data_IF_022938345968
#
_entry.id   IF_022938345968
#
_cell.length_a   1.000
_cell.length_b   1.000
_cell.length_c   1.000
_cell.angle_alpha   90.00
_cell.angle_beta   90.00
_cell.angle_gamma   90.00
#
_symmetry.space_group_name_H-M   'P 1'
#
loop_
_entity.id
_entity.type
_entity.pdbx_description
1 polymer ?
#
# COMPACT_ATOMS: atom_id res chain seq x y z
N UNK A 1 -10.64 65.80 23.99
CA UNK A 1 -9.43 65.02 23.79
C UNK A 1 -10.21 63.77 23.55
N UNK A 2 -10.80 62.97 24.81
CA UNK A 2 -11.21 61.66 24.96
C UNK A 2 -11.93 61.01 23.83
N UNK A 3 -12.85 61.85 22.67
CA UNK A 3 -13.21 61.08 21.61
C UNK A 3 -11.92 60.26 20.72
N UNK A 4 -11.19 61.51 20.62
CA UNK A 4 -10.14 61.27 19.80
C UNK A 4 -8.96 60.11 20.32
N UNK A 5 -8.86 59.94 21.47
CA UNK A 5 -7.90 58.90 22.02
C UNK A 5 -8.99 57.68 21.83
N UNK A 6 -10.32 57.78 22.06
CA UNK A 6 -11.13 56.15 21.89
C UNK A 6 -10.76 55.78 20.58
N UNK A 7 -10.65 56.52 19.84
CA UNK A 7 -10.84 56.19 18.32
C UNK A 7 -9.15 55.63 17.85
N UNK A 8 -8.13 56.13 18.37
CA UNK A 8 -7.23 55.39 18.32
C UNK A 8 -6.89 54.23 18.89
N UNK A 9 -7.19 54.00 20.33
CA UNK A 9 -7.38 53.12 20.52
C UNK A 9 -8.24 51.77 19.41
N UNK A 10 -9.58 52.28 19.66
CA UNK A 10 -9.82 51.19 18.11
C UNK A 10 -9.42 50.87 17.47
N UNK A 11 -8.44 52.05 16.87
CA UNK A 11 -8.10 51.28 15.74
C UNK A 11 -7.01 50.74 15.49
N UNK A 12 -5.96 50.98 16.98
CA UNK A 12 -4.66 49.80 17.23
C UNK A 12 -5.30 48.59 17.52
N UNK A 13 -6.67 48.29 18.44
CA UNK A 13 -6.80 47.21 18.63
C UNK A 13 -7.55 46.45 17.16
N UNK A 14 -8.02 46.96 16.34
CA UNK A 14 -8.61 46.59 15.34
C UNK A 14 -7.01 45.93 14.29
N UNK A 15 -6.02 46.84 14.17
CA UNK A 15 -4.71 45.90 13.69
C UNK A 15 -4.11 45.07 14.43
N UNK A 16 -3.78 44.90 16.17
CA UNK A 16 -3.63 43.85 16.35
C UNK A 16 -4.88 42.59 16.36
N UNK A 17 -5.73 43.00 15.73
CA UNK A 17 -6.85 41.88 16.16
C UNK A 17 -6.04 40.70 14.21
N UNK A 18 -5.86 41.62 13.49
CA UNK A 18 -5.29 41.54 12.32
C UNK A 18 -3.93 40.60 12.49
N UNK A 19 -3.51 41.14 13.05
CA UNK A 19 -2.03 40.86 13.20
C UNK A 19 -1.90 38.95 13.83
N UNK A 20 -3.24 39.45 14.81
CA UNK A 20 -2.92 37.78 15.70
C UNK A 20 -3.68 36.70 14.67
N UNK A 21 -4.45 37.46 13.16
CA UNK A 21 -5.06 36.04 12.49
C UNK A 21 -3.95 36.02 11.42
N UNK A 22 -3.03 36.58 10.84
CA UNK A 22 -2.16 36.39 10.49
C UNK A 22 -1.33 35.16 11.00
N UNK A 23 -0.94 35.87 12.33
CA UNK A 23 0.31 34.75 12.82
C UNK A 23 -0.28 33.19 12.89
N UNK A 24 -1.66 32.90 12.95
CA UNK A 24 -2.68 31.84 13.23
C UNK A 24 -1.94 30.91 11.72
N UNK A 25 -2.26 31.99 10.83
CA UNK A 25 -2.16 31.41 9.74
C UNK A 25 -1.02 30.99 9.45
N UNK A 26 0.08 31.56 9.72
CA UNK A 26 1.81 31.52 9.27
C UNK A 26 1.73 30.03 10.48
N UNK A 27 1.25 29.88 11.53
CA UNK A 27 1.32 29.06 12.41
C UNK A 27 0.93 27.10 11.70
N UNK A 28 -0.27 27.58 11.28
CA UNK A 28 -0.76 26.85 10.17
C UNK A 28 0.25 26.27 9.06
N UNK A 29 0.67 27.18 7.72
CA UNK A 29 1.52 27.12 6.72
C UNK A 29 2.77 26.38 7.44
N UNK A 30 3.41 26.74 8.47
CA UNK A 30 4.71 25.91 9.11
C UNK A 30 3.96 24.43 9.51
N UNK A 31 2.85 24.74 10.22
CA UNK A 31 2.86 22.56 10.07
C UNK A 31 2.45 22.53 8.59
N UNK A 32 1.99 22.62 7.61
CA UNK A 32 1.88 21.99 6.37
C UNK A 32 3.41 21.85 5.40
N UNK A 33 4.04 23.17 6.17
CA UNK A 33 5.55 22.94 5.26
C UNK A 33 6.21 21.59 6.13
N UNK A 34 6.06 21.39 7.51
CA UNK A 34 6.93 20.48 8.22
C UNK A 34 6.35 19.16 7.92
N UNK A 35 4.99 18.95 6.89
CA UNK A 35 4.61 17.52 6.24
C UNK A 35 4.66 17.54 5.13
N UNK A 36 5.45 18.88 4.73
CA UNK A 36 5.96 18.57 3.11
C UNK A 36 7.10 18.34 2.91
N UNK A 37 7.67 18.73 4.09
CA UNK A 37 9.02 18.68 3.88
C UNK A 37 9.16 17.32 4.68
N UNK A 38 8.74 16.39 5.46
CA UNK A 38 8.69 15.14 5.64
C UNK A 38 8.58 13.86 4.58
N UNK A 39 7.56 14.89 3.51
CA UNK A 39 7.55 14.41 2.55
C UNK A 39 8.55 13.56 2.03
N UNK A 40 9.19 12.48 1.33
CA UNK A 40 10.58 11.88 0.49
C UNK A 40 10.31 12.95 -1.33
N UNK A 41 11.52 13.23 -1.54
CA UNK A 41 11.60 14.14 -2.48
C UNK A 41 10.92 13.90 -3.54
N UNK A 42 10.20 14.35 -4.46
CA UNK A 42 9.18 14.26 -5.61
C UNK A 42 10.22 13.52 -7.23
N UNK A 43 10.79 12.22 -6.61
CA UNK A 43 11.49 11.82 -7.36
C UNK A 43 12.26 10.18 -7.17
N UNK A 44 11.93 9.59 -5.79
CA UNK A 44 11.73 8.09 -5.51
C UNK A 44 10.78 7.98 -4.41
N UNK A 45 9.66 7.94 -4.18
CA UNK A 45 9.26 7.31 -3.75
C UNK A 45 8.89 6.00 -4.41
N UNK A 46 9.67 5.24 -3.08
CA UNK A 46 9.17 3.56 -3.72
C UNK A 46 7.86 3.75 -3.56
N UNK A 47 7.26 3.05 -4.50
CA UNK A 47 5.64 2.93 -4.87
C UNK A 47 5.11 1.85 -3.64
N UNK A 48 5.86 1.51 -2.90
CA UNK A 48 5.62 0.73 -2.15
C UNK A 48 5.46 1.79 -0.46
N UNK A 49 5.37 2.77 -0.23
CA UNK A 49 5.34 3.25 1.14
C UNK A 49 4.08 2.64 2.40
N UNK A 50 4.64 1.80 3.24
CA UNK A 50 3.58 2.04 4.61
C UNK A 50 2.62 2.92 4.80
N UNK A 51 2.10 3.67 4.00
CA UNK A 51 1.05 4.96 4.03
C UNK A 51 -0.69 4.48 4.63
N UNK A 52 -0.85 3.08 4.72
CA UNK A 52 -1.96 3.11 4.76
C UNK A 52 -2.95 2.81 3.35
N UNK A 53 -2.46 3.08 2.54
CA UNK A 53 -3.62 3.18 1.26
C UNK A 53 -3.74 2.09 0.79
N UNK A 54 -4.80 1.86 0.51
CA UNK A 54 -5.43 0.26 0.12
C UNK A 54 -5.65 0.29 -1.19
N UNK A 55 -5.17 -0.72 -1.99
CA UNK A 55 -5.09 -1.01 -3.25
C UNK A 55 -5.62 -2.66 -3.72
N UNK A 56 -6.01 -2.67 -4.65
CA UNK A 56 -5.92 -4.38 -4.90
C UNK A 56 -4.98 -4.64 -6.23
N UNK A 57 -4.43 -6.27 -6.56
CA UNK A 57 -3.73 -6.45 -6.80
C UNK A 57 -4.23 -7.02 -7.86
N UNK A 58 -4.30 -6.36 -9.63
CA UNK A 58 -4.81 -6.84 -10.63
C UNK A 58 -3.92 -7.94 -11.73
N UNK A 59 -4.34 -8.98 -11.89
CA UNK A 59 -3.64 -9.72 -13.18
C UNK A 59 -4.35 -9.04 -14.22
N UNK A 60 -3.45 -8.17 -15.36
CA UNK A 60 -3.88 -7.58 -16.74
C UNK A 60 -4.64 -8.75 -17.55
N UNK A 61 -4.00 -10.17 -17.58
CA UNK A 61 -4.17 -11.13 -18.60
C UNK A 61 -5.62 -11.47 -17.97
N UNK A 62 -5.80 -11.72 -17.11
CA UNK A 62 -7.48 -12.73 -16.28
C UNK A 62 -8.49 -11.49 -16.53
N UNK A 63 -7.87 -10.41 -16.11
CA UNK A 63 -8.53 -8.70 -15.12
C UNK A 63 -8.94 -9.26 -13.71
N UNK A 64 -8.55 -10.15 -13.15
CA UNK A 64 -9.34 -10.37 -11.64
C UNK A 64 -7.85 -10.40 -10.95
N UNK A 65 -8.39 -10.66 -9.33
CA UNK A 65 -7.34 -10.00 -8.42
C UNK A 65 -7.04 -11.21 -8.09
N UNK A 66 -5.63 -10.92 -7.06
CA UNK A 66 -5.39 -11.43 -6.44
C UNK A 66 -6.38 -11.91 -5.20
N UNK A 67 -6.61 -12.51 -4.51
CA UNK A 67 -8.03 -12.92 -3.62
C UNK A 67 -7.49 -14.06 -2.26
N UNK A 68 -7.93 -13.73 -1.65
CA UNK A 68 -7.69 -14.71 -0.08
C UNK A 68 -8.85 -15.85 -0.15
N UNK A 69 -8.39 -16.88 -0.40
CA UNK A 69 -9.51 -17.80 -0.64
C UNK A 69 -10.32 -18.45 0.83
N UNK A 70 -11.85 -17.99 0.19
CA UNK A 70 -13.03 -17.88 1.10
C UNK A 70 -13.00 -16.90 2.26
N UNK A 71 -11.93 -15.87 1.67
CA UNK A 71 -11.87 -14.91 2.81
C UNK A 71 -11.24 -15.07 4.10
N UNK A 72 -10.46 -16.25 4.15
CA UNK A 72 -9.98 -16.67 5.27
C UNK A 72 -8.96 -15.55 5.82
N UNK A 73 -9.04 -15.70 7.49
CA UNK A 73 -8.28 -15.03 7.95
C UNK A 73 -7.19 -15.92 9.00
N UNK A 74 -7.73 -16.99 8.49
CA UNK A 74 -6.21 -17.89 9.43
C UNK A 74 -5.04 -17.92 8.66
N UNK A 75 -3.80 -18.26 9.35
CA UNK A 75 -2.46 -18.34 9.15
C UNK A 75 -2.55 -20.03 8.38
N UNK A 76 -1.73 -19.31 7.01
CA UNK A 76 -2.20 -20.85 5.91
C UNK A 76 -3.47 -20.31 4.58
N UNK A 77 -3.74 -19.30 5.20
CA UNK A 77 -4.79 -19.21 4.13
C UNK A 77 -4.50 -18.64 3.01
N UNK A 78 -5.07 -19.61 1.61
CA UNK A 78 -4.65 -20.12 0.48
C UNK A 78 -4.47 -18.70 -0.24
N UNK A 79 -3.89 -18.02 -1.13
CA UNK A 79 -4.15 -16.92 -2.07
C UNK A 79 -4.13 -17.47 -3.54
N UNK A 80 -5.44 -17.20 -4.09
CA UNK A 80 -5.96 -17.59 -5.47
C UNK A 80 -6.48 -16.24 -6.33
N UNK A 81 -6.51 -16.69 -7.87
CA UNK A 81 -7.05 -15.81 -8.36
C UNK A 81 -8.74 -15.46 -8.63
N UNK A 82 -9.13 -14.59 -8.48
CA UNK A 82 -10.93 -14.67 -8.29
C UNK A 82 -11.07 -12.79 -8.74
N UNK A 83 -12.29 -13.29 -9.41
CA UNK A 83 -13.11 -12.53 -10.19
C UNK A 83 -13.13 -11.10 -8.88
N UNK A 84 -13.33 -9.69 -9.20
CA UNK A 84 -12.89 -9.02 -8.37
C UNK A 84 -14.37 -8.45 -7.88
N UNK A 85 -14.84 -8.61 -6.52
CA UNK A 85 -16.15 -8.52 -5.89
C UNK A 85 -16.09 -7.25 -4.78
N UNK A 86 -14.80 -6.67 -4.56
CA UNK A 86 -14.63 -5.49 -3.66
C UNK A 86 -14.93 -5.67 -2.25
N UNK A 87 -14.44 -7.23 -1.30
CA UNK A 87 -14.22 -7.50 -0.48
C UNK A 87 -12.87 -7.21 0.26
N UNK A 88 -12.91 -7.43 1.10
CA UNK A 88 -11.67 -7.59 2.22
C UNK A 88 -10.47 -8.62 1.75
N UNK A 89 -11.12 -9.45 1.40
CA UNK A 89 -10.25 -10.81 1.24
C UNK A 89 -9.30 -10.02 -0.49
N UNK A 90 -9.50 -9.41 -1.09
CA UNK A 90 -8.87 -8.24 -2.24
C UNK A 90 -8.53 -7.35 -2.13
N UNK A 91 -8.77 -6.80 -0.82
CA UNK A 91 -7.90 -5.74 -0.27
C UNK A 91 -6.36 -5.68 0.04
N UNK A 92 -5.63 -5.01 -0.04
CA UNK A 92 -4.26 -4.98 0.54
C UNK A 92 -3.30 -3.88 0.71
N UNK A 93 -2.86 -3.56 1.67
CA UNK A 93 -1.95 -2.56 1.78
C UNK A 93 -0.32 -2.58 1.86
N UNK A 94 0.76 -1.75 1.50
CA UNK A 94 1.92 -1.55 1.81
C UNK A 94 2.20 -2.04 3.50
N UNK A 95 2.86 -2.69 4.35
CA UNK A 95 3.19 -3.13 5.47
C UNK A 95 4.79 -2.67 5.61
N UNK A 96 5.55 -2.40 6.50
CA UNK A 96 6.98 -2.05 6.46
C UNK A 96 7.42 -3.46 5.83
N UNK A 97 8.99 -2.90 5.98
CA UNK A 97 9.78 -4.37 5.32
C UNK A 97 9.53 -4.84 4.07
N UNK A 98 8.28 -4.16 3.25
CA UNK A 98 8.14 -4.40 1.99
C UNK A 98 7.00 -5.77 2.48
N UNK A 99 6.45 -5.47 3.03
CA UNK A 99 5.08 -6.64 3.40
C UNK A 99 4.16 -5.92 2.54
N UNK A 100 3.82 -7.07 2.01
CA UNK A 100 1.82 -6.91 1.53
C UNK A 100 0.93 -7.33 2.39
N UNK A 101 0.03 -6.50 3.07
CA UNK A 101 -0.97 -7.17 4.16
C UNK A 101 -2.12 -7.28 3.72
N UNK A 102 -3.10 -8.13 3.82
CA UNK A 102 -4.42 -8.02 3.24
C UNK A 102 -5.30 -7.37 4.53
N UNK A 103 -5.71 -6.61 4.16
CA UNK A 103 -6.87 -5.46 4.88
C UNK A 103 -7.89 -6.08 6.04
N UNK A 104 -8.06 -7.17 5.44
CA UNK A 104 -9.34 -8.35 6.71
C UNK A 104 -8.53 -8.98 7.69
N UNK A 105 -7.44 -9.54 7.28
CA UNK A 105 -6.91 -10.57 7.80
C UNK A 105 -5.97 -9.78 9.25
N UNK A 106 -5.08 -8.89 8.61
CA UNK A 106 -4.32 -8.10 9.21
C UNK A 106 -2.91 -9.48 8.71
N UNK A 107 -2.93 -9.90 7.92
CA UNK A 107 -1.62 -10.94 7.86
C UNK A 107 -0.82 -10.35 6.19
N UNK A 108 0.39 -10.92 6.32
CA UNK A 108 0.92 -10.63 5.00
C UNK A 108 0.98 -11.47 4.29
N UNK A 109 1.33 -11.39 3.03
CA UNK A 109 1.64 -12.21 1.56
C UNK A 109 2.78 -12.83 1.83
N UNK A 110 3.47 -14.57 1.89
CA UNK A 110 4.25 -15.00 2.38
C UNK A 110 4.08 -16.48 1.34
N UNK A 111 5.51 -16.31 1.16
CA UNK A 111 5.98 -17.74 0.51
C UNK A 111 5.84 -18.87 1.77
N UNK A 112 5.12 -20.14 1.63
CA UNK A 112 4.79 -21.06 2.57
C UNK A 112 6.19 -21.86 2.71
N UNK A 113 6.17 -21.81 3.96
CA UNK A 113 7.74 -22.37 4.93
C UNK A 113 8.98 -21.52 4.21
N UNK A 114 9.02 -20.44 3.61
CA UNK A 114 10.14 -19.79 3.37
C UNK A 114 10.42 -20.68 2.18
N UNK A 115 10.17 -21.80 1.42
CA UNK A 115 10.81 -22.38 0.52
C UNK A 115 11.07 -21.69 -0.91
N UNK A 116 12.35 -21.20 -1.02
CA UNK A 116 12.36 -20.49 -2.52
C UNK A 116 11.94 -21.64 -3.87
N UNK A 117 11.60 -22.48 -4.04
CA UNK A 117 10.98 -23.84 -4.50
C UNK A 117 10.15 -23.17 -6.20
N UNK A 118 10.50 -23.07 -6.85
CA UNK A 118 9.30 -22.69 -7.90
C UNK A 118 7.83 -24.09 -7.52
N UNK A 119 6.53 -23.26 -7.63
CA UNK A 119 5.59 -24.07 -7.30
C UNK A 119 5.33 -23.87 -5.95
N UNK A 120 6.25 -23.57 -4.91
CA UNK A 120 5.83 -23.09 -3.54
C UNK A 120 4.87 -22.22 -3.62
N UNK A 121 3.91 -22.84 -2.41
CA UNK A 121 2.68 -21.83 -2.42
C UNK A 121 2.65 -20.52 -1.86
N UNK A 122 1.82 -19.09 -2.07
CA UNK A 122 1.49 -18.14 -1.67
C UNK A 122 0.85 -18.29 -0.96
N UNK A 123 0.92 -17.67 0.74
CA UNK A 123 -0.05 -17.86 1.24
C UNK A 123 -0.11 -16.39 2.31
N UNK A 124 -0.89 -16.74 3.11
CA UNK A 124 -1.25 -15.07 4.75
C UNK A 124 -0.92 -15.90 5.31
N UNK A 125 0.30 -15.03 6.11
CA UNK A 125 0.46 -15.49 7.50
C UNK A 125 0.58 -14.52 8.30
N UNK A 126 0.92 -14.60 9.60
CA UNK A 126 1.46 -13.59 10.81
C UNK A 126 2.31 -12.47 10.47
N UNK A 127 2.47 -11.69 10.15
CA UNK A 127 3.66 -10.99 9.58
C UNK A 127 4.85 -11.24 10.96
N UNK A 128 5.76 -11.46 10.49
CA UNK A 128 7.06 -12.05 11.27
C UNK A 128 8.51 -10.83 10.96
N UNK A 129 8.09 -9.96 9.58
CA UNK A 129 9.32 -9.86 8.97
C UNK A 129 10.57 -10.27 8.56
N UNK A 130 10.48 -11.81 7.77
CA UNK A 130 11.12 -12.42 7.06
C UNK A 130 11.16 -12.34 5.48
N UNK A 131 12.15 -12.58 5.24
CA UNK A 131 12.79 -12.16 3.68
C UNK A 131 11.56 -13.02 2.48
N UNK A 132 10.64 -14.09 3.39
CA UNK A 132 9.75 -14.70 2.34
C UNK A 132 8.66 -14.17 2.74
N UNK A 133 8.10 -13.08 3.56
CA UNK A 133 6.98 -11.81 3.13
C UNK A 133 7.32 -10.23 2.74
N UNK A 134 8.95 -10.18 2.05
CA UNK A 134 9.19 -8.65 1.92
C UNK A 134 9.03 -9.08 0.09
N UNK A 135 8.27 -8.18 -0.24
CA UNK A 135 7.65 -7.82 -1.70
C UNK A 135 8.18 -6.83 -1.90
N UNK A 136 8.65 -6.77 -3.46
CA UNK A 136 8.67 -5.41 -4.33
C UNK A 136 8.35 -5.74 -5.61
N UNK A 137 7.52 -4.43 -6.04
CA UNK A 137 6.27 -4.39 -6.88
C UNK A 137 7.43 -3.76 -8.30
N UNK A 138 8.02 -4.44 -9.35
CA UNK A 138 9.21 -4.13 -10.03
C UNK A 138 7.87 -2.83 -11.24
N UNK A 139 8.58 -1.78 -12.12
CA UNK A 139 8.30 -1.07 -13.07
C UNK A 139 7.67 -2.10 -14.29
N UNK A 140 7.91 -3.37 -14.54
CA UNK A 140 7.48 -4.29 -15.64
C UNK A 140 6.07 -5.13 -14.78
N UNK A 141 5.32 -4.33 -13.67
CA UNK A 141 4.09 -5.27 -13.54
C UNK A 141 4.48 -6.19 -12.80
N UNK A 142 5.42 -7.07 -12.50
CA UNK A 142 6.04 -8.33 -11.89
C UNK A 142 6.15 -7.91 -10.00
N UNK A 143 5.84 -8.64 -9.01
CA UNK A 143 5.86 -8.63 -7.66
C UNK A 143 6.95 -9.39 -6.98
N UNK A 144 8.43 -9.09 -6.61
CA UNK A 144 9.13 -10.01 -6.68
C UNK A 144 9.42 -10.17 -4.92
N UNK A 145 9.97 -11.62 -4.24
CA UNK A 145 10.16 -10.98 -3.46
C UNK A 145 11.79 -10.99 -3.15
N UNK A 146 12.39 -10.63 -2.07
CA UNK A 146 13.50 -10.22 -1.90
C UNK A 146 14.58 -11.54 -1.71
N UNK A 147 13.78 -12.07 -1.02
CA UNK A 147 14.58 -13.43 -0.35
C UNK A 147 14.92 -14.31 -1.33
N UNK A 148 13.83 -15.02 -2.11
CA UNK A 148 14.38 -15.57 -2.95
C UNK A 148 14.45 -15.30 -4.84
N UNK A 149 13.92 -14.15 -4.74
CA UNK A 149 14.63 -13.00 -6.02
C UNK A 149 13.18 -14.04 -7.17
N UNK A 150 12.41 -14.59 -6.62
CA UNK A 150 11.61 -15.52 -7.60
C UNK A 150 9.84 -14.74 -7.34
N UNK A 151 9.12 -14.25 -8.33
CA UNK A 151 8.01 -13.92 -8.62
C UNK A 151 6.88 -14.33 -7.75
N UNK A 152 5.31 -13.59 -7.71
CA UNK A 152 4.34 -14.17 -7.68
C UNK A 152 3.74 -14.29 -9.14
N UNK A 153 3.10 -15.73 -9.51
CA UNK A 153 3.14 -15.87 -10.59
C UNK A 153 1.13 -16.79 -10.49
N UNK A 154 0.83 -16.88 -11.57
CA UNK A 154 -0.43 -17.27 -11.87
C UNK A 154 -0.43 -18.94 -12.15
N UNK A 155 -0.53 -19.69 -11.31
CA UNK A 155 -0.29 -21.11 -11.39
C UNK A 155 -0.69 -21.49 -13.27
N UNK A 156 -0.21 -21.81 -14.14
CA UNK A 156 -0.44 -22.57 -15.07
C UNK A 156 -0.62 -21.60 -16.46
N UNK A 157 -0.47 -20.45 -16.02
CA UNK A 157 -1.71 -18.75 -16.83
C UNK A 157 -2.78 -18.98 -16.53
N UNK A 158 -3.57 -20.09 -15.95
CA UNK A 158 -4.79 -20.47 -15.42
C UNK A 158 -5.27 -19.06 -15.53
N UNK A 159 -6.47 -18.85 -15.78
CA UNK A 159 -7.43 -17.57 -16.03
C UNK A 159 -8.80 -17.87 -15.11
N UNK A 160 -9.49 -18.75 -14.59
CA UNK A 160 -10.69 -19.32 -13.77
C UNK A 160 -10.44 -18.93 -12.50
N UNK A 161 -11.53 -18.68 -11.93
CA UNK A 161 -11.48 -18.44 -10.71
C UNK A 161 -11.35 -19.19 -9.34
N UNK A 162 -10.38 -19.50 -8.45
CA UNK A 162 -9.97 -20.22 -7.60
C UNK A 162 -8.65 -20.58 -8.45
N UNK A 163 -8.08 -20.25 -9.26
CA UNK A 163 -6.26 -20.93 -10.18
C UNK A 163 -5.35 -20.29 -8.96
N UNK A 164 -4.79 -21.19 -8.54
CA UNK A 164 -3.71 -20.77 -7.57
C UNK A 164 -3.05 -19.81 -8.14
N UNK A 165 -2.27 -19.00 -6.88
CA UNK A 165 -1.06 -18.34 -6.71
C UNK A 165 -0.10 -19.11 -6.26
N UNK A 166 1.40 -19.10 -6.79
CA UNK A 166 2.44 -20.03 -6.41
C UNK A 166 3.75 -19.15 -6.67
N UNK A 167 5.26 -19.28 -6.00
CA UNK A 167 6.18 -18.48 -6.38
C UNK A 167 6.52 -19.21 -7.57
N UNK A 168 7.37 -18.51 -8.70
CA UNK A 168 7.72 -18.87 -10.02
C UNK A 168 9.17 -18.19 -10.27
N UNK A 169 10.20 -19.21 -10.76
CA UNK A 169 11.45 -18.28 -11.64
C UNK A 169 10.40 -17.11 -13.16
N UNK A 170 10.87 -16.15 -12.44
CA UNK A 170 10.41 -14.71 -13.43
C UNK A 170 10.87 -15.21 -14.67
N UNK A 171 9.70 -15.43 -15.60
CA UNK A 171 9.70 -15.82 -16.78
C UNK A 171 9.15 -14.44 -18.16
N UNK A 172 8.27 -13.69 -17.22
CA UNK A 172 7.43 -12.84 -18.27
C UNK A 172 6.57 -12.77 -19.20
N UNK A 173 6.45 -13.93 -18.99
CA UNK A 173 4.71 -14.22 -19.24
C UNK A 173 3.63 -13.43 -18.31
N UNK A 174 2.61 -13.10 -19.49
CA UNK A 174 1.22 -12.31 -18.55
C UNK A 174 0.73 -13.31 -17.08
N UNK A 175 1.22 -14.39 -16.65
CA UNK A 175 0.97 -15.02 -15.70
C UNK A 175 1.62 -14.03 -14.47
N UNK A 176 2.38 -13.43 -14.64
CA UNK A 176 3.73 -12.84 -13.52
C UNK A 176 3.20 -11.00 -13.35
N UNK A 177 2.09 -10.65 -14.56
CA UNK A 177 2.28 -8.99 -14.16
C UNK A 177 1.05 -9.28 -13.68
N UNK A 178 1.22 -8.35 -12.88
CA UNK A 178 0.23 -7.48 -11.73
C UNK A 178 -0.19 -5.77 -11.90
N UNK A 179 -0.74 -5.43 -11.92
CA UNK A 179 -1.67 -3.60 -11.78
C UNK A 179 -2.12 -3.59 -10.34
N UNK A 180 -1.72 -3.00 -9.83
CA UNK A 180 -1.70 -1.33 -8.34
C UNK A 180 -2.42 -1.05 -8.59
N UNK A 181 -3.86 -1.25 -8.15
CA UNK A 181 -5.35 -0.73 -8.78
C UNK A 181 -5.78 0.36 -7.32
N UNK A 182 -5.51 1.53 -6.92
CA UNK A 182 -5.88 2.01 -5.36
C UNK A 182 -7.16 1.95 -5.33
N UNK A 183 -7.75 1.60 -4.29
CA UNK A 183 -9.38 1.76 -3.80
C UNK A 183 -10.13 3.08 -3.57
#
# INVERSE_FOLDING_TARGET
ENKKLLETYKKEANENKKLLESYKEAEENKKQVARLVSRPPHGTRNAQEADGREFYIINPQSNKALDVFGGSCENGANINLWGRNGSGAQRFRFGSNGAIINVQSNKAIDIQGGNSKDGTNIILWSAHGGSNQSWVVLGDGSIINTGSGKVIDVSNSGRDNGTNIHLWTKNGTGAQKWRIEYV
#
